data_IF_410437698567
#
_entry.id   IF_410437698567
#
_cell.length_a   1.000
_cell.length_b   1.000
_cell.length_c   1.000
_cell.angle_alpha   90.00
_cell.angle_beta   90.00
_cell.angle_gamma   90.00
#
_symmetry.space_group_name_H-M   'P 1'
#
loop_
_entity.id
_entity.type
_entity.pdbx_description
1 polymer ?
#
# COMPACT_ATOMS: atom_id res chain seq x y z
N UNK A 1 -3.45 -16.32 59.98
CA UNK A 1 -2.93 -15.42 58.79
C UNK A 1 -3.06 -15.41 57.17
N UNK A 2 -3.98 -15.78 56.00
CA UNK A 2 -3.68 -15.64 54.65
C UNK A 2 -3.12 -14.45 54.36
N UNK A 3 -2.15 -13.96 54.29
CA UNK A 3 -2.20 -12.70 53.74
C UNK A 3 -2.20 -12.54 51.97
N UNK A 4 -3.30 -11.73 51.85
CA UNK A 4 -3.79 -11.50 50.19
C UNK A 4 -2.61 -10.95 49.41
N UNK A 5 -1.76 -12.05 49.28
CA UNK A 5 -0.61 -12.03 48.67
C UNK A 5 -1.35 -11.36 47.04
N UNK A 6 -0.92 -9.77 46.38
CA UNK A 6 -1.43 -9.62 45.38
C UNK A 6 -0.18 -10.44 44.54
N UNK A 7 -1.30 -11.33 43.42
CA UNK A 7 -0.83 -12.16 42.22
C UNK A 7 0.30 -11.24 41.17
N UNK A 8 1.45 -11.36 41.09
CA UNK A 8 2.63 -10.68 40.04
C UNK A 8 2.47 -11.37 38.88
N UNK A 9 1.83 -12.85 38.75
CA UNK A 9 2.17 -13.52 37.15
C UNK A 9 0.70 -13.11 36.40
N UNK A 10 0.80 -12.15 35.27
CA UNK A 10 -0.56 -11.38 34.76
C UNK A 10 -1.00 -12.55 33.91
N UNK A 11 -0.01 -14.27 33.73
CA UNK A 11 -0.41 -15.22 32.29
C UNK A 11 -1.64 -15.40 33.30
N UNK A 12 -2.00 -15.85 34.54
CA UNK A 12 -3.38 -16.26 35.24
C UNK A 12 -4.06 -15.18 34.57
N UNK A 13 -4.20 -14.15 34.39
CA UNK A 13 -5.32 -13.55 33.91
C UNK A 13 -5.80 -14.08 32.17
N UNK A 14 -4.90 -14.61 31.54
CA UNK A 14 -5.44 -14.68 30.46
C UNK A 14 -6.67 -16.68 30.83
N UNK A 15 -7.45 -16.14 30.93
CA UNK A 15 -8.29 -17.48 30.91
C UNK A 15 -9.05 -17.50 29.85
N UNK A 16 -9.78 -18.58 29.26
CA UNK A 16 -10.34 -18.45 28.13
C UNK A 16 -11.62 -17.77 28.35
N UNK A 17 -12.63 -16.87 29.07
CA UNK A 17 -13.49 -16.02 29.19
C UNK A 17 -12.88 -14.84 28.25
N UNK A 18 -10.91 -14.51 29.00
CA UNK A 18 -10.69 -13.27 28.42
C UNK A 18 -10.48 -13.28 26.83
N UNK A 19 -10.03 -14.71 26.47
CA UNK A 19 -9.56 -15.04 24.88
C UNK A 19 -10.89 -14.87 24.27
N UNK A 20 -12.42 -15.73 24.34
CA UNK A 20 -13.80 -15.26 23.75
C UNK A 20 -13.93 -14.15 23.61
N UNK A 21 -13.79 -13.27 24.52
CA UNK A 21 -13.77 -11.41 24.36
C UNK A 21 -13.06 -11.04 23.45
N UNK A 22 -11.82 -11.70 23.38
CA UNK A 22 -10.64 -10.90 22.42
C UNK A 22 -11.63 -11.69 21.03
N UNK A 23 -11.83 -12.60 20.60
CA UNK A 23 -12.67 -13.32 19.66
C UNK A 23 -14.21 -12.34 18.86
N UNK A 24 -15.03 -12.04 20.39
CA UNK A 24 -15.86 -11.35 20.12
C UNK A 24 -15.30 -10.29 19.67
N UNK A 25 -14.68 -8.98 19.74
CA UNK A 25 -14.20 -7.76 19.70
C UNK A 25 -13.52 -8.37 18.24
N UNK A 26 -12.60 -8.88 17.86
CA UNK A 26 -12.35 -9.08 16.54
C UNK A 26 -13.31 -9.67 15.76
N UNK A 27 -14.49 -10.16 15.73
CA UNK A 27 -15.54 -10.43 14.56
C UNK A 27 -16.68 -9.08 14.57
N UNK A 28 -16.71 -8.55 15.93
CA UNK A 28 -17.77 -7.47 16.02
C UNK A 28 -16.96 -6.51 15.12
N UNK A 29 -15.15 -6.15 15.39
CA UNK A 29 -15.02 -4.77 14.60
C UNK A 29 -14.86 -5.15 12.78
N UNK A 30 -15.11 -6.31 12.32
CA UNK A 30 -15.11 -6.50 10.83
C UNK A 30 -16.63 -6.50 9.91
N UNK A 31 -17.48 -6.53 11.30
CA UNK A 31 -19.23 -6.64 11.09
C UNK A 31 -19.89 -4.79 10.74
N UNK A 32 -20.64 -4.92 10.30
CA UNK A 32 -21.28 -3.67 10.12
C UNK A 32 -22.58 -3.18 11.10
N UNK A 33 -23.15 -2.27 11.33
CA UNK A 33 -23.68 -1.87 12.74
C UNK A 33 -25.08 -2.58 12.78
N UNK A 34 -25.69 -3.08 10.90
CA UNK A 34 -26.83 -3.46 11.34
C UNK A 34 -26.77 -4.94 11.64
N UNK A 35 -25.82 -5.41 10.97
CA UNK A 35 -25.46 -6.74 11.68
C UNK A 35 -24.88 -7.54 13.12
N UNK A 36 -24.11 -6.28 13.47
CA UNK A 36 -23.63 -6.47 14.86
C UNK A 36 -24.84 -6.43 15.62
N UNK A 37 -26.02 -5.69 15.09
CA UNK A 37 -27.27 -4.91 16.14
C UNK A 37 -28.27 -6.06 16.02
N UNK A 38 -28.71 -7.25 14.67
CA UNK A 38 -29.12 -8.01 14.70
C UNK A 38 -28.67 -9.72 15.28
N UNK A 39 -27.33 -9.44 15.34
CA UNK A 39 -26.65 -10.52 16.38
C UNK A 39 -26.61 -10.10 17.66
N UNK A 40 -27.28 -9.03 18.08
CA UNK A 40 -26.93 -8.32 19.99
C UNK A 40 -25.80 -8.60 20.27
N UNK A 41 -24.32 -8.28 19.12
CA UNK A 41 -23.13 -8.12 19.61
C UNK A 41 -22.89 -6.58 19.79
N UNK A 42 -22.80 -6.38 21.28
CA UNK A 42 -22.73 -4.74 21.82
C UNK A 42 -21.16 -4.78 21.07
N UNK A 43 -21.36 -3.48 20.52
CA UNK A 43 -19.58 -3.11 19.97
C UNK A 43 -19.30 -2.33 21.16
N UNK A 44 -17.76 -2.39 21.58
CA UNK A 44 -17.10 -1.53 22.29
C UNK A 44 -16.94 0.33 21.71
N UNK A 45 -16.99 0.74 22.61
CA UNK A 45 -16.41 2.34 22.62
C UNK A 45 -15.39 2.57 21.13
N UNK A 46 -14.26 1.88 21.42
CA UNK A 46 -13.07 1.78 20.62
C UNK A 46 -13.77 1.14 19.03
N UNK A 47 -14.72 1.05 18.39
CA UNK A 47 -14.43 0.11 17.58
C UNK A 47 -15.03 1.09 16.31
N UNK A 48 -14.80 2.53 16.24
CA UNK A 48 -14.61 3.19 15.49
C UNK A 48 -13.22 3.78 14.86
N UNK A 49 -12.04 2.85 15.02
CA UNK A 49 -10.68 3.34 14.81
C UNK A 49 -10.36 3.92 13.36
N UNK A 50 -9.73 4.93 13.72
CA UNK A 50 -9.23 5.60 12.65
C UNK A 50 -7.65 4.86 11.55
N UNK A 51 -7.10 3.81 12.72
CA UNK A 51 -6.14 3.19 11.87
C UNK A 51 -6.86 2.07 11.24
N UNK A 52 -7.90 1.26 11.49
CA UNK A 52 -8.06 0.46 11.01
C UNK A 52 -8.76 1.04 9.67
N UNK A 53 -9.32 1.73 9.85
CA UNK A 53 -9.84 2.60 8.07
C UNK A 53 -8.61 2.96 7.26
N UNK A 54 -7.51 3.70 8.00
CA UNK A 54 -5.99 2.99 7.00
C UNK A 54 -5.73 2.34 6.44
N UNK A 55 -6.23 1.00 7.09
CA UNK A 55 -5.82 -0.48 6.95
C UNK A 55 -6.68 -0.85 5.39
N UNK A 56 -7.99 -0.25 5.68
CA UNK A 56 -8.86 -0.37 4.39
C UNK A 56 -8.25 0.27 2.88
N UNK A 57 -7.65 1.77 3.32
CA UNK A 57 -7.42 2.61 2.39
C UNK A 57 -6.16 1.76 1.97
N UNK A 58 -4.91 1.39 2.27
CA UNK A 58 -3.92 0.55 1.99
C UNK A 58 -4.56 -0.53 1.30
N UNK A 59 -4.90 -1.18 1.47
CA UNK A 59 -6.14 -2.12 0.45
C UNK A 59 -6.48 -1.83 -1.02
N UNK A 60 -7.19 -1.38 -0.53
CA UNK A 60 -7.87 -0.38 -2.00
C UNK A 60 -6.97 0.28 -3.21
N UNK A 61 -6.10 0.85 -1.78
CA UNK A 61 -5.28 1.44 -2.74
C UNK A 61 -4.09 0.76 -3.62
N UNK A 62 -3.97 -0.30 -2.93
CA UNK A 62 -3.40 -1.66 -3.27
C UNK A 62 -3.23 -1.89 -5.16
N UNK A 63 -4.88 -1.94 -5.56
CA UNK A 63 -4.98 -2.19 -6.70
C UNK A 63 -4.84 -1.44 -7.68
N UNK A 64 -5.35 -0.01 -7.24
CA UNK A 64 -4.60 0.68 -7.97
C UNK A 64 -3.08 0.89 -8.52
N UNK A 65 -2.54 0.50 -7.48
CA UNK A 65 -0.87 0.73 -7.78
C UNK A 65 -0.66 -0.88 -8.89
N UNK A 66 -1.64 -2.08 -8.59
CA UNK A 66 -1.59 -2.93 -9.48
C UNK A 66 -1.63 -2.27 -10.69
N UNK A 67 -2.95 -1.82 -10.83
CA UNK A 67 -3.18 -1.26 -12.43
C UNK A 67 -2.03 -0.18 -12.93
N UNK A 68 -1.61 0.68 -12.39
CA UNK A 68 -0.44 1.53 -12.19
C UNK A 68 0.54 0.85 -12.98
N UNK A 69 1.01 -0.60 -12.45
CA UNK A 69 2.41 -1.30 -12.66
C UNK A 69 2.02 -1.77 -14.21
N UNK A 70 0.70 -2.39 -14.28
CA UNK A 70 0.23 -3.41 -15.48
C UNK A 70 0.59 -2.04 -16.78
N UNK A 71 -0.47 -0.82 -16.52
CA UNK A 71 -0.06 0.27 -17.31
C UNK A 71 1.26 0.66 -17.95
N UNK A 72 2.64 0.91 -16.96
CA UNK A 72 3.50 1.11 -17.33
C UNK A 72 4.39 0.28 -17.79
N UNK A 73 4.06 -1.05 -17.33
CA UNK A 73 4.86 -2.50 -18.10
C UNK A 73 4.16 -2.60 -19.68
N UNK A 74 3.23 -2.12 -19.74
CA UNK A 74 2.23 -2.21 -21.27
C UNK A 74 3.56 -1.02 -22.04
N UNK A 75 3.35 0.07 -21.50
CA UNK A 75 3.55 0.94 -22.34
C UNK A 75 5.04 1.20 -22.56
N UNK A 76 5.54 0.82 -21.45
CA UNK A 76 7.29 0.63 -21.90
C UNK A 76 7.10 -0.46 -22.99
N UNK A 77 6.85 -1.80 -22.38
CA UNK A 77 6.70 -2.85 -24.01
C UNK A 77 6.65 -2.41 -24.93
N UNK A 78 5.61 -1.38 -25.58
CA UNK A 78 5.05 -0.86 -26.56
C UNK A 78 6.00 0.32 -26.82
N UNK A 79 6.73 0.75 -26.02
CA UNK A 79 7.61 1.78 -26.45
C UNK A 79 8.98 1.28 -26.99
N UNK A 80 9.22 0.26 -26.86
CA UNK A 80 10.49 -0.28 -26.87
C UNK A 80 10.26 -0.98 -28.57
N UNK A 81 9.20 -1.89 -28.74
CA UNK A 81 8.77 -2.03 -29.89
C UNK A 81 8.35 -1.09 -30.91
N UNK A 82 8.33 0.17 -30.40
CA UNK A 82 8.03 0.88 -31.67
C UNK A 82 9.45 1.61 -31.86
N UNK A 83 10.51 1.72 -30.86
CA UNK A 83 11.80 1.84 -30.94
C UNK A 83 12.09 0.87 -31.70
N UNK A 84 12.28 -0.80 -31.49
CA UNK A 84 12.87 -1.58 -32.35
C UNK A 84 12.30 -1.34 -33.81
N UNK A 85 11.16 -0.82 -33.99
CA UNK A 85 10.46 -0.79 -35.56
C UNK A 85 10.91 0.70 -36.58
N UNK A 86 11.45 1.50 -35.67
CA UNK A 86 11.84 2.71 -36.06
C UNK A 86 13.13 2.60 -36.63
N UNK A 87 14.16 1.29 -35.89
CA UNK A 87 15.41 1.00 -36.14
C UNK A 87 15.43 0.21 -37.46
N UNK A 88 14.30 -0.90 -37.79
CA UNK A 88 13.89 -1.68 -38.86
C UNK A 88 13.76 -0.99 -39.78
N UNK A 89 12.91 0.31 -39.91
CA UNK A 89 12.64 1.12 -40.81
C UNK A 89 14.06 2.46 -41.20
N UNK A 90 14.84 2.79 -40.67
CA UNK A 90 16.11 3.06 -40.56
C UNK A 90 16.77 2.46 -41.36
N UNK A 91 17.32 1.11 -40.98
CA UNK A 91 17.98 -0.03 -41.17
C UNK A 91 17.60 -0.12 -43.01
N UNK A 92 16.56 -0.45 -43.07
CA UNK A 92 16.02 -0.70 -45.06
C UNK A 92 16.24 0.70 -45.85
N UNK A 93 16.22 1.97 -45.08
CA UNK A 93 16.37 3.32 -45.56
C UNK A 93 17.68 3.25 -46.35
N UNK A 94 18.54 3.13 -45.08
CA UNK A 94 20.25 3.04 -45.65
C UNK A 94 20.55 1.82 -46.26
N UNK A 95 19.79 0.71 -46.37
CA UNK A 95 19.77 -0.13 -47.54
C UNK A 95 19.80 0.47 -48.86
N UNK A 96 18.49 0.85 -49.41
CA UNK A 96 18.06 1.43 -50.37
C UNK A 96 18.82 2.14 -50.87
N UNK A 97 19.04 3.22 -49.66
CA UNK A 97 20.65 4.29 -50.12
C UNK A 97 21.72 4.18 -50.71
N UNK A 98 21.77 2.71 -50.40
CA UNK A 98 23.31 2.39 -50.67
C UNK A 98 22.84 1.74 -51.62
N UNK A 99 21.94 0.87 -52.65
CA UNK A 99 21.43 0.72 -54.22
C UNK A 99 20.63 1.47 -55.14
N UNK A 100 20.65 3.29 -54.65
CA UNK A 100 19.98 3.71 -54.70
C UNK A 100 21.03 4.37 -56.13
N UNK A 101 21.00 4.32 -57.37
CA UNK A 101 21.82 5.40 -58.33
C UNK A 101 21.44 7.05 -58.71
N UNK A 102 20.24 6.67 -58.36
CA UNK A 102 19.41 8.18 -58.28
C UNK A 102 19.94 9.55 -57.13
N UNK A 103 20.78 10.41 -57.27
CA UNK A 103 21.40 11.16 -56.05
C UNK A 103 20.72 11.79 -55.19
N UNK A 104 19.38 11.98 -55.64
CA UNK A 104 18.26 13.05 -55.22
C UNK A 104 17.62 11.87 -53.91
N UNK A 105 17.56 10.71 -54.43
CA UNK A 105 16.62 9.39 -53.79
C UNK A 105 17.87 8.74 -52.70
N UNK A 106 18.96 8.86 -52.95
CA UNK A 106 20.13 8.45 -52.36
C UNK A 106 20.14 8.45 -51.02
N UNK A 107 20.34 10.53 -51.77
CA UNK A 107 20.63 11.29 -50.32
C UNK A 107 19.26 11.62 -49.62
N UNK A 108 17.58 11.27 -50.01
CA UNK A 108 16.47 11.20 -49.32
C UNK A 108 16.65 9.89 -48.59
N UNK A 109 17.06 8.98 -49.36
CA UNK A 109 16.80 7.61 -48.55
C UNK A 109 17.88 7.68 -46.97
N UNK A 110 18.85 8.34 -47.17
CA UNK A 110 20.19 8.22 -45.88
C UNK A 110 19.85 9.04 -45.21
N UNK A 111 18.83 10.48 -44.93
CA UNK A 111 18.51 11.42 -43.89
C UNK A 111 17.12 11.03 -43.62
N UNK A 112 16.19 9.86 -44.49
CA UNK A 112 15.19 9.36 -43.84
C UNK A 112 15.92 7.52 -42.71
N UNK A 113 16.94 7.18 -43.31
CA UNK A 113 17.19 6.30 -42.40
C UNK A 113 17.64 6.55 -41.25
N UNK A 114 18.61 7.64 -41.36
CA UNK A 114 19.51 7.96 -40.14
C UNK A 114 17.93 8.92 -39.13
N UNK A 115 17.48 9.43 -39.20
CA UNK A 115 16.16 10.12 -38.70
C UNK A 115 15.74 8.73 -37.94
N UNK A 116 15.32 7.87 -38.51
CA UNK A 116 14.80 6.84 -38.09
C UNK A 116 15.25 6.12 -37.10
N UNK A 117 16.92 5.82 -37.37
CA UNK A 117 17.50 5.27 -35.99
C UNK A 117 17.66 6.20 -34.98
N UNK A 118 18.09 7.57 -35.28
CA UNK A 118 17.65 8.32 -34.30
C UNK A 118 16.85 8.13 -33.40
N UNK A 119 15.47 8.50 -33.96
CA UNK A 119 14.25 8.08 -32.90
C UNK A 119 14.15 7.48 -32.46
N UNK A 120 14.56 5.89 -32.74
CA UNK A 120 14.93 4.82 -31.86
C UNK A 120 15.78 4.55 -30.73
N UNK A 121 17.05 4.91 -31.12
CA UNK A 121 18.35 5.64 -29.90
C UNK A 121 17.40 6.76 -28.65
N UNK A 122 16.67 7.63 -29.50
CA UNK A 122 16.35 8.43 -28.39
C UNK A 122 15.28 7.55 -27.60
N UNK A 123 14.33 6.91 -27.93
CA UNK A 123 12.85 6.38 -27.58
C UNK A 123 13.62 5.01 -26.68
N UNK A 124 14.63 4.07 -26.84
CA UNK A 124 15.16 3.42 -26.11
C UNK A 124 16.07 4.07 -24.84
N UNK A 125 17.03 4.84 -24.99
CA UNK A 125 17.50 5.59 -23.60
C UNK A 125 16.82 6.44 -22.73
N UNK A 126 15.21 7.20 -23.50
CA UNK A 126 14.27 7.22 -22.25
C UNK A 126 13.77 6.39 -21.54
N UNK A 127 13.70 4.75 -22.38
CA UNK A 127 12.93 3.93 -21.33
C UNK A 127 13.86 3.31 -19.97
N UNK A 128 15.32 3.38 -20.49
CA UNK A 128 15.98 3.18 -19.49
C UNK A 128 16.32 3.45 -18.11
N UNK A 129 15.94 4.98 -18.21
CA UNK A 129 15.56 5.91 -16.94
C UNK A 129 14.12 5.86 -16.56
N UNK A 130 13.53 5.20 -17.00
CA UNK A 130 12.13 5.06 -16.69
C UNK A 130 11.65 3.80 -15.66
N UNK A 131 12.36 2.57 -16.27
CA UNK A 131 12.20 1.22 -15.68
C UNK A 131 12.17 1.08 -14.40
N UNK A 132 13.23 2.12 -13.70
CA UNK A 132 13.31 1.90 -12.00
C UNK A 132 11.25 2.25 -11.31
N UNK A 133 10.61 3.21 -11.83
CA UNK A 133 9.44 3.29 -11.68
C UNK A 133 8.57 2.20 -11.47
N UNK A 134 8.36 1.00 -12.17
CA UNK A 134 7.80 -0.08 -12.38
C UNK A 134 8.73 -1.39 -10.63
N UNK A 135 10.32 -1.02 -10.56
CA UNK A 135 10.33 -2.03 -9.59
C UNK A 135 9.75 -1.19 -8.43
N UNK A 136 10.00 0.16 -8.35
CA UNK A 136 9.61 1.03 -7.11
C UNK A 136 8.31 0.86 -6.75
N UNK A 137 7.39 0.60 -7.70
CA UNK A 137 5.64 0.61 -7.52
C UNK A 137 5.61 -1.03 -7.12
N UNK A 138 6.31 -2.04 -7.79
CA UNK A 138 6.32 -3.39 -6.93
C UNK A 138 6.79 -3.15 -5.58
N UNK A 139 7.98 -2.63 -5.20
CA UNK A 139 8.27 -2.72 -4.43
C UNK A 139 7.31 -2.41 -3.08
N UNK A 140 6.83 -1.01 -3.40
CA UNK A 140 5.22 -0.65 -2.59
C UNK A 140 4.49 -1.38 -2.32
N UNK A 141 4.03 -2.00 -3.31
CA UNK A 141 2.75 -3.05 -2.94
C UNK A 141 3.39 -4.38 -2.58
N UNK A 142 4.06 -4.79 -2.83
CA UNK A 142 4.81 -6.53 -2.77
C UNK A 142 5.32 -6.54 -1.44
N UNK A 143 6.15 -5.36 -0.82
CA UNK A 143 6.81 -5.31 0.35
C UNK A 143 6.66 -4.17 1.19
N UNK A 144 6.40 -3.23 1.03
CA UNK A 144 6.10 -2.01 2.34
C UNK A 144 4.11 -2.07 2.79
N UNK A 145 3.11 -2.06 1.80
CA UNK A 145 2.13 -2.66 2.37
C UNK A 145 1.73 -3.50 2.88
N UNK A 146 2.60 -5.42 2.64
CA UNK A 146 2.36 -6.13 3.46
C UNK A 146 2.61 -5.93 4.81
N UNK A 147 3.97 -5.13 4.98
CA UNK A 147 4.44 -5.15 6.22
C UNK A 147 3.63 -4.17 7.28
N UNK A 148 3.14 -3.11 6.45
CA UNK A 148 2.83 -2.30 7.76
C UNK A 148 1.43 -2.97 7.65
N UNK A 149 0.39 -3.36 6.97
CA UNK A 149 -1.13 -4.03 7.29
C UNK A 149 -0.37 -5.44 8.02
N UNK A 150 0.84 -5.66 8.16
CA UNK A 150 1.05 -6.89 9.76
C UNK A 150 1.13 -6.26 11.18
N UNK A 151 2.06 -5.19 10.78
CA UNK A 151 2.20 -3.71 12.06
C UNK A 151 0.25 -3.78 12.27
N UNK A 152 -0.43 -3.43 11.80
CA UNK A 152 -1.76 -3.31 11.52
C UNK A 152 -2.33 -4.24 12.36
N UNK A 153 -2.28 -5.25 11.92
CA UNK A 153 -3.19 -6.66 12.59
C UNK A 153 -2.63 -6.60 14.16
N UNK A 154 -0.97 -6.60 13.75
CA UNK A 154 -0.62 -6.70 15.81
C UNK A 154 -1.36 -5.72 16.58
N UNK A 155 -1.15 -4.54 15.97
CA UNK A 155 -1.82 -3.52 16.87
C UNK A 155 -3.56 -4.01 17.11
N UNK A 156 -4.55 -3.78 16.17
CA UNK A 156 -5.74 -4.59 16.31
C UNK A 156 -5.64 -5.77 17.46
N UNK A 157 -4.10 -6.52 17.41
CA UNK A 157 -4.64 -7.66 17.72
C UNK A 157 -4.29 -7.53 19.55
N UNK A 158 -3.50 -6.01 20.08
CA UNK A 158 -3.52 -6.12 21.67
C UNK A 158 -4.20 -4.76 21.82
N UNK A 159 -4.60 -4.25 20.82
CA UNK A 159 -6.33 -3.48 21.02
C UNK A 159 -7.26 -4.49 21.80
N UNK A 160 -7.65 -5.44 20.87
CA UNK A 160 -8.48 -6.46 21.63
C UNK A 160 -8.33 -7.13 22.87
N UNK A 161 -6.80 -7.19 23.04
CA UNK A 161 -6.27 -8.04 24.33
C UNK A 161 -7.01 -7.20 25.66
N UNK A 162 -6.72 -5.66 25.02
CA UNK A 162 -7.15 -4.71 26.14
C UNK A 162 -8.60 -4.51 26.31
N UNK A 163 -9.14 -4.29 25.30
CA UNK A 163 -10.72 -4.45 25.33
C UNK A 163 -11.46 -5.60 25.69
N UNK A 164 -11.04 -6.56 25.76
CA UNK A 164 -11.19 -8.24 26.69
C UNK A 164 -11.48 -7.70 28.13
N UNK A 165 -9.76 -7.15 29.00
CA UNK A 165 -9.98 -6.99 30.32
C UNK A 165 -11.00 -5.63 30.66
N UNK A 166 -11.34 -4.79 29.65
CA UNK A 166 -12.02 -3.33 30.12
C UNK A 166 -13.98 -4.29 30.03
N UNK A 167 -13.66 -4.94 28.89
CA UNK A 167 -15.32 -5.73 29.32
C UNK A 167 -15.52 -6.71 30.31
N UNK A 168 -14.22 -7.38 30.60
CA UNK A 168 -14.73 -8.45 32.17
C UNK A 168 -14.72 -7.48 33.10
N UNK A 169 -13.68 -6.41 33.20
CA UNK A 169 -14.03 -5.85 34.55
C UNK A 169 -15.51 -4.65 34.57
N UNK A 170 -16.00 -4.30 33.77
CA UNK A 170 -17.38 -4.28 33.44
C UNK A 170 -18.07 -5.13 33.93
N UNK A 171 -17.94 -6.12 33.29
CA UNK A 171 -19.39 -7.44 33.84
C UNK A 171 -18.99 -7.49 35.37
N UNK A 172 -17.67 -6.92 36.16
CA UNK A 172 -17.70 -7.22 37.29
C UNK A 172 -18.08 -5.79 38.34
N UNK A 173 -18.29 -5.06 37.25
CA UNK A 173 -18.52 -3.75 38.20
C UNK A 173 -20.25 -4.04 37.95
N UNK A 174 -20.92 -4.50 36.98
CA UNK A 174 -22.56 -4.50 37.05
C UNK A 174 -23.07 -5.29 37.57
N UNK A 175 -21.82 -6.50 37.82
CA UNK A 175 -22.82 -7.49 38.64
C UNK A 175 -22.34 -6.99 40.52
N UNK A 176 -21.77 -5.97 40.53
CA UNK A 176 -21.52 -5.96 41.86
C UNK A 176 -22.74 -5.07 42.39
N UNK A 177 -22.99 -3.85 41.53
CA UNK A 177 -23.93 -2.90 41.49
C UNK A 177 -25.20 -3.62 41.64
N UNK A 178 -25.55 -4.97 40.92
CA UNK A 178 -26.77 -5.48 40.99
C UNK A 178 -26.74 -6.20 41.91
N UNK A 179 -26.17 -6.87 43.19
CA UNK A 179 -26.23 -7.24 44.74
C UNK A 179 -26.14 -6.72 45.56
N UNK A 180 -25.53 -5.40 45.08
CA UNK A 180 -25.84 -4.13 45.82
C UNK A 180 -27.64 -3.73 45.83
N UNK A 181 -27.81 -3.65 44.58
CA UNK A 181 -29.49 -3.11 44.43
C UNK A 181 -30.12 -4.05 45.38
N UNK A 182 -29.74 -5.15 45.40
CA UNK A 182 -30.77 -6.49 46.17
C UNK A 182 -30.62 -6.32 47.49
N UNK A 183 -29.59 -5.63 48.06
CA UNK A 183 -28.94 -5.54 48.97
C UNK A 183 -28.59 -7.19 49.97
N UNK A 184 -27.95 -7.77 48.60
CA UNK A 184 -26.94 -9.05 48.72
C UNK A 184 -25.69 -8.94 49.00
N UNK A 185 -25.20 -9.60 50.04
CA UNK A 185 -23.79 -10.32 49.85
C UNK A 185 -23.11 -10.75 48.76
N UNK A 186 -22.07 -9.82 48.37
CA UNK A 186 -21.12 -10.90 47.14
C UNK A 186 -20.19 -11.45 47.32
N UNK A 187 -20.18 -12.93 47.40
CA UNK A 187 -18.90 -13.67 48.21
C UNK A 187 -17.39 -13.72 47.50
N UNK A 188 -17.23 -12.77 46.47
CA UNK A 188 -16.18 -12.89 45.73
C UNK A 188 -15.81 -11.15 46.60
N UNK A 189 -16.57 -10.29 46.98
CA UNK A 189 -16.20 -9.18 47.45
C UNK A 189 -15.63 -9.49 49.01
N UNK A 190 -16.58 -9.70 49.86
CA UNK A 190 -16.37 -10.11 51.07
C UNK A 190 -15.16 -11.22 51.50
N UNK A 191 -14.75 -11.76 50.12
CA UNK A 191 -13.67 -12.79 50.19
C UNK A 191 -12.22 -12.45 50.22
N UNK A 192 -12.37 -10.62 49.55
CA UNK A 192 -11.22 -9.63 49.33
C UNK A 192 -11.11 -10.01 47.91
N UNK A 193 -12.19 -9.90 46.80
CA UNK A 193 -12.08 -9.53 45.42
C UNK A 193 -11.01 -9.45 44.37
N UNK A 194 -10.27 -11.01 44.95
CA UNK A 194 -8.96 -10.88 44.25
C UNK A 194 -8.48 -11.34 42.53
N UNK A 195 -9.75 -11.88 42.16
CA UNK A 195 -9.87 -12.17 40.87
C UNK A 195 -9.88 -10.32 39.99
N UNK A 196 -10.87 -9.56 40.59
CA UNK A 196 -11.26 -8.33 39.87
C UNK A 196 -9.55 -7.57 40.46
N UNK A 197 -8.41 -7.55 41.34
CA UNK A 197 -7.58 -6.73 41.49
C UNK A 197 -6.39 -7.71 40.48
N UNK A 198 -6.65 -8.92 40.04
CA UNK A 198 -5.96 -9.90 38.73
C UNK A 198 -6.57 -8.89 37.41
N UNK A 199 -7.72 -8.87 37.37
CA UNK A 199 -8.10 -7.74 35.79
C UNK A 199 -7.63 -7.20 35.74
N UNK A 200 -7.39 -5.93 36.68
CA UNK A 200 -7.11 -4.89 37.11
C UNK A 200 -5.60 -4.60 36.62
N UNK A 201 -4.87 -5.38 37.20
CA UNK A 201 -3.34 -5.18 36.89
C UNK A 201 -3.22 -5.84 35.01
N UNK A 202 -4.28 -6.62 34.65
CA UNK A 202 -4.10 -7.27 33.52
C UNK A 202 -4.42 -6.46 32.64
N UNK A 203 -5.60 -5.33 32.74
CA UNK A 203 -5.69 -4.06 32.09
C UNK A 203 -5.01 -3.42 32.14
N UNK A 204 -4.20 -2.90 33.16
CA UNK A 204 -3.03 -1.82 33.51
C UNK A 204 -2.06 -2.21 32.39
N UNK A 205 -1.71 -3.42 32.38
CA UNK A 205 -0.21 -4.05 31.58
C UNK A 205 -0.57 -3.20 30.36
N UNK A 206 -1.57 -4.28 29.85
CA UNK A 206 -2.44 -4.34 28.02
C UNK A 206 -3.03 -3.04 28.07
N UNK A 207 -3.10 -2.24 28.94
CA UNK A 207 -3.50 -0.61 28.29
C UNK A 207 -2.47 0.23 27.96
N UNK A 208 -0.89 -0.20 28.73
CA UNK A 208 0.21 0.39 28.49
C UNK A 208 0.75 -0.32 26.95
N UNK A 209 0.91 -1.75 26.66
CA UNK A 209 1.43 -2.15 25.31
C UNK A 209 0.12 -1.22 24.15
N UNK A 210 -1.00 -1.51 24.49
CA UNK A 210 -1.71 -0.76 23.56
C UNK A 210 -1.81 0.78 22.91
N UNK A 211 -1.48 1.39 23.99
CA UNK A 211 -1.02 2.87 23.88
C UNK A 211 0.26 3.13 23.12
N UNK A 212 1.41 2.50 23.35
CA UNK A 212 2.97 2.32 23.11
C UNK A 212 2.45 2.08 21.40
N UNK A 213 1.83 0.77 20.99
CA UNK A 213 1.48 -0.27 19.52
C UNK A 213 0.91 0.98 19.09
N UNK A 214 -0.19 1.78 19.44
CA UNK A 214 -0.92 3.16 19.19
C UNK A 214 -0.39 4.16 18.01
N UNK A 215 0.38 4.54 19.29
CA UNK A 215 1.89 5.78 18.77
C UNK A 215 2.75 4.83 17.52
N UNK A 216 2.92 4.02 17.82
CA UNK A 216 4.19 3.23 17.02
C UNK A 216 3.88 3.09 15.84
N UNK A 217 2.49 2.73 15.62
CA UNK A 217 2.00 1.99 14.30
C UNK A 217 1.05 3.81 13.70
N UNK A 218 0.51 4.62 14.32
CA UNK A 218 0.30 6.18 14.10
C UNK A 218 1.57 7.05 12.87
N UNK A 219 3.22 6.53 14.11
CA UNK A 219 4.54 6.90 13.24
C UNK A 219 4.60 6.43 12.22
N UNK A 220 4.55 5.08 12.18
CA UNK A 220 4.91 4.53 10.99
C UNK A 220 3.63 4.81 9.67
N UNK A 221 2.39 4.86 10.00
CA UNK A 221 1.63 5.45 8.71
C UNK A 221 2.16 6.63 8.23
N UNK A 222 2.13 7.77 9.24
CA UNK A 222 2.18 8.99 8.92
C UNK A 222 3.73 8.63 7.60
N UNK A 223 5.16 8.35 8.67
CA UNK A 223 6.18 7.99 7.48
C UNK A 223 5.54 7.39 6.21
N UNK A 224 4.80 6.28 6.35
CA UNK A 224 4.87 5.73 5.41
C UNK A 224 3.93 6.41 4.18
N UNK A 225 3.22 7.20 4.53
CA UNK A 225 1.61 8.54 3.83
C UNK A 225 3.21 9.25 2.99
N UNK A 226 4.01 10.12 3.68
CA UNK A 226 4.60 10.84 3.51
C UNK A 226 5.98 10.66 2.46
N UNK A 227 6.30 9.32 2.74
CA UNK A 227 7.35 8.85 1.94
C UNK A 227 6.86 8.44 0.37
N UNK A 228 5.61 7.66 0.33
CA UNK A 228 4.35 7.21 -0.63
C UNK A 228 4.43 8.16 -1.52
N UNK A 229 3.55 9.52 -1.04
CA UNK A 229 3.22 10.80 -1.80
C UNK A 229 4.64 11.45 -2.88
N UNK A 230 5.68 11.55 -1.70
CA UNK A 230 6.82 11.69 -2.64
C UNK A 230 7.49 11.14 -3.42
N UNK A 231 7.49 9.75 -3.39
CA UNK A 231 8.07 8.92 -4.23
C UNK A 231 7.48 8.69 -5.50
N UNK A 232 5.68 8.66 -5.53
CA UNK A 232 4.69 8.72 -6.83
C UNK A 232 5.23 9.95 -7.43
N UNK A 233 4.78 11.03 -6.74
CA UNK A 233 5.05 12.68 -7.64
C UNK A 233 6.31 13.06 -8.09
N UNK A 234 7.43 12.05 -7.45
CA UNK A 234 9.03 12.34 -8.28
C UNK A 234 8.38 11.50 -9.43
N UNK A 235 8.13 10.10 -9.30
CA UNK A 235 8.06 9.44 -10.31
C UNK A 235 7.45 9.77 -11.46
N UNK A 236 6.69 10.45 -10.92
CA UNK A 236 5.33 10.83 -11.76
C UNK A 236 6.20 12.07 -13.04
N UNK A 237 6.56 13.18 -12.17
CA UNK A 237 7.21 14.17 -12.22
C UNK A 237 8.29 13.97 -13.55
N UNK A 238 9.09 12.58 -13.12
CA UNK A 238 10.23 12.25 -14.35
C UNK A 238 9.91 11.75 -15.32
N UNK A 239 8.77 11.00 -15.17
CA UNK A 239 8.09 10.00 -16.53
C UNK A 239 7.83 11.63 -17.37
N UNK A 240 7.17 12.47 -16.90
CA UNK A 240 6.78 13.40 -17.59
C UNK A 240 7.99 14.24 -18.49
N UNK A 241 8.61 14.37 -17.38
CA UNK A 241 9.84 15.05 -18.28
C UNK A 241 10.94 14.55 -19.01
N UNK A 242 10.79 13.14 -18.67
CA UNK A 242 11.80 12.48 -19.71
C UNK A 242 10.98 11.91 -21.01
N UNK A 243 9.72 11.64 -20.79
CA UNK A 243 8.70 11.67 -22.38
C UNK A 243 8.87 12.81 -22.90
N UNK A 244 8.68 14.11 -22.62
CA UNK A 244 8.92 15.39 -23.13
C UNK A 244 10.25 15.68 -23.71
N UNK A 245 11.29 15.38 -22.75
CA UNK A 245 12.55 15.70 -23.86
C UNK A 245 12.95 14.44 -24.88
N UNK A 246 12.18 13.16 -24.69
CA UNK A 246 12.28 12.35 -25.72
C UNK A 246 11.61 12.98 -26.94
N UNK A 247 10.08 13.29 -26.79
CA UNK A 247 9.41 14.09 -28.22
C UNK A 247 10.35 15.10 -28.67
N UNK A 248 10.65 16.01 -27.88
CA UNK A 248 11.19 17.20 -28.28
C UNK A 248 12.14 17.00 -29.41
N UNK A 249 13.25 15.70 -28.42
CA UNK A 249 14.53 15.66 -29.70
C UNK A 249 14.07 14.70 -30.48
N UNK A 250 12.91 13.87 -30.75
CA UNK A 250 11.94 13.21 -31.98
C UNK A 250 11.75 14.49 -32.72
N UNK A 251 11.00 15.39 -32.74
CA UNK A 251 10.89 16.59 -33.12
C UNK A 251 11.81 16.68 -33.99
N UNK A 252 13.07 17.34 -33.13
CA UNK A 252 14.32 17.89 -33.94
C UNK A 252 14.83 16.67 -35.05
N UNK A 253 14.79 16.14 -34.85
CA UNK A 253 15.32 14.85 -35.55
C UNK A 253 14.23 14.73 -37.00
N UNK A 254 13.30 14.88 -36.76
CA UNK A 254 12.22 14.99 -37.96
C UNK A 254 12.12 15.94 -38.64
N UNK A 255 12.91 17.36 -37.86
CA UNK A 255 12.79 18.66 -38.73
C UNK A 255 13.54 18.66 -40.08
N UNK A 256 14.76 17.67 -39.76
CA UNK A 256 16.03 17.67 -40.76
C UNK A 256 15.20 16.71 -42.01
N UNK A 257 14.29 16.38 -41.85
CA UNK A 257 13.92 15.42 -42.85
C UNK A 257 12.82 16.35 -43.45
N UNK A 258 12.37 17.42 -43.48
CA UNK A 258 11.25 18.17 -44.03
C UNK A 258 11.18 18.67 -45.36
N UNK A 259 12.67 19.32 -45.86
CA UNK A 259 12.93 19.64 -47.31
C UNK A 259 13.68 18.65 -47.90
N UNK A 260 13.23 17.35 -48.02
CA UNK A 260 14.13 16.33 -48.46
C UNK A 260 13.26 15.58 -49.63
N UNK A 261 13.39 16.16 -51.12
CA UNK A 261 12.06 16.10 -52.28
C UNK A 261 12.39 14.33 -52.26
N UNK A 262 11.61 13.71 -52.53
CA UNK A 262 11.09 12.15 -52.89
C UNK A 262 11.33 12.70 -54.21
N UNK A 263 12.19 12.57 -55.30
CA UNK A 263 11.55 11.74 -56.61
C UNK A 263 11.87 10.26 -57.17
N UNK A 264 11.16 9.82 -57.04
CA UNK A 264 10.79 8.59 -57.11
C UNK A 264 10.68 8.28 -58.93
N UNK A 265 11.89 8.30 -59.37
CA UNK A 265 11.22 8.06 -61.32
C UNK A 265 10.43 6.21 -61.55
N UNK A 266 9.24 6.25 -61.31
CA UNK A 266 8.70 5.37 -61.42
C UNK A 266 8.56 5.09 -62.91
N UNK A 267 9.74 4.07 -63.26
CA UNK A 267 10.03 3.60 -64.67
C UNK A 267 8.90 2.28 -65.21
N UNK A 268 8.03 3.00 -65.95
CA UNK A 268 6.92 2.10 -66.55
C UNK A 268 7.28 1.35 -67.32
#
# INVERSE_FOLDING_TARGET
>A
MTINKLETDPSKGKTLDIVMKKIKHKIVEFMDTDSADALGLSRAILCNDPLLKKMKVLEDNTMLYRNLIAYFSDLFYFQEKISQYQKDFGDIFCELAAHESHANANEAFTVFGEAHRQLSKKQSDSLKNLRPLIADLVTYVDKVVPDTQLTLKKYLDVKYEYLSYCLKLKEMDDEELEYHSLNEGLYRVETGNYEYRLMLRCRQETRQKFVQMRNDVMIKIELLDQKHVRDIAHHLANFASVMKDCLAECSIALQHTQNTPIEIDIIQ
#
